data_IF_826204624140
#
_entry.id   IF_826204624140
#
_cell.length_a   1.000
_cell.length_b   1.000
_cell.length_c   1.000
_cell.angle_alpha   90.00
_cell.angle_beta   90.00
_cell.angle_gamma   90.00
#
_symmetry.space_group_name_H-M   'P 1'
#
loop_
_entity.id
_entity.type
_entity.pdbx_description
1 polymer ?
#
# COMPACT_ATOMS: atom_id res chain seq x y z
N UNK A 1 -34.66 -35.75 23.17
CA UNK A 1 -33.30 -36.85 24.75
C UNK A 1 -31.98 -35.56 24.35
N UNK A 2 -31.90 -34.41 24.64
CA UNK A 2 -30.49 -34.07 24.52
C UNK A 2 -30.08 -33.15 25.55
N UNK A 3 -30.56 -33.94 26.74
CA UNK A 3 -30.31 -32.75 28.34
C UNK A 3 -29.41 -33.78 29.29
N UNK A 4 -28.55 -34.51 29.42
CA UNK A 4 -28.57 -35.57 30.60
C UNK A 4 -26.73 -35.63 30.15
N UNK A 5 -25.85 -34.74 29.32
CA UNK A 5 -24.47 -34.50 29.14
C UNK A 5 -23.62 -33.70 30.48
N UNK A 6 -24.53 -32.79 30.53
CA UNK A 6 -23.90 -31.32 31.42
C UNK A 6 -23.97 -31.27 32.68
N UNK A 7 -24.61 -32.40 33.58
CA UNK A 7 -24.42 -32.45 35.27
C UNK A 7 -23.57 -33.14 35.27
N UNK A 8 -23.39 -34.27 34.90
CA UNK A 8 -22.11 -35.19 35.08
C UNK A 8 -20.55 -34.98 34.91
N UNK A 9 -20.41 -34.17 34.21
CA UNK A 9 -18.76 -33.61 33.78
C UNK A 9 -18.98 -32.33 35.26
N UNK A 10 -19.68 -31.67 35.77
CA UNK A 10 -19.92 -31.00 37.02
C UNK A 10 -19.78 -31.55 38.01
N UNK A 11 -20.37 -32.42 38.10
CA UNK A 11 -19.67 -33.65 39.63
C UNK A 11 -18.54 -34.45 39.57
N UNK A 12 -18.50 -34.33 38.18
CA UNK A 12 -17.14 -35.40 38.49
C UNK A 12 -15.40 -34.49 38.48
N UNK A 13 -15.97 -33.16 38.40
CA UNK A 13 -14.72 -31.66 39.02
C UNK A 13 -15.00 -31.45 39.96
N UNK A 14 -15.87 -31.79 40.43
CA UNK A 14 -16.26 -31.12 42.21
C UNK A 14 -14.58 -32.12 43.12
N UNK A 15 -15.17 -33.42 42.67
CA UNK A 15 -14.39 -34.73 43.58
C UNK A 15 -12.68 -34.65 43.03
N UNK A 16 -12.47 -33.82 42.53
CA UNK A 16 -10.79 -33.81 42.20
C UNK A 16 -10.49 -32.20 41.93
N UNK A 17 -10.27 -31.58 43.16
CA UNK A 17 -9.83 -30.52 42.87
C UNK A 17 -8.78 -29.86 42.18
N UNK A 18 -7.62 -30.54 41.81
CA UNK A 18 -6.68 -30.62 40.20
C UNK A 18 -7.37 -30.89 39.30
N UNK A 19 -8.41 -31.09 38.71
CA UNK A 19 -8.93 -31.29 37.93
C UNK A 19 -9.51 -29.78 37.11
N UNK A 20 -9.82 -29.22 37.84
CA UNK A 20 -10.50 -27.90 37.69
C UNK A 20 -9.34 -26.88 37.46
N UNK A 21 -8.53 -26.71 38.17
CA UNK A 21 -7.32 -26.07 38.31
C UNK A 21 -6.42 -26.26 36.52
N UNK A 22 -6.44 -27.75 36.03
CA UNK A 22 -5.88 -28.23 35.07
C UNK A 22 -6.79 -27.34 33.77
N UNK A 23 -8.29 -27.35 34.06
CA UNK A 23 -9.04 -27.12 32.90
C UNK A 23 -8.84 -25.32 32.73
N UNK A 24 -8.97 -24.67 33.79
CA UNK A 24 -8.33 -23.44 33.61
C UNK A 24 -7.31 -22.78 33.40
N UNK A 25 -6.19 -23.40 33.74
CA UNK A 25 -5.00 -22.80 33.14
C UNK A 25 -4.67 -23.34 31.62
N UNK A 26 -5.58 -24.15 30.84
CA UNK A 26 -5.00 -24.87 29.53
C UNK A 26 -6.37 -23.80 29.11
N UNK A 27 -7.16 -23.74 29.72
CA UNK A 27 -8.53 -21.98 29.06
C UNK A 27 -7.73 -21.07 28.47
N UNK A 28 -6.42 -21.07 29.47
CA UNK A 28 -5.76 -19.48 29.76
C UNK A 28 -4.67 -19.29 29.05
N UNK A 29 -3.62 -20.71 28.94
CA UNK A 29 -3.66 -21.59 27.61
C UNK A 29 -3.56 -21.07 25.81
N UNK A 30 -5.00 -21.96 26.01
CA UNK A 30 -5.50 -21.46 24.83
C UNK A 30 -5.48 -19.52 23.85
N UNK A 31 -6.24 -19.24 25.19
CA UNK A 31 -6.48 -17.89 24.81
C UNK A 31 -5.40 -16.85 24.75
N UNK A 32 -4.70 -17.13 25.51
CA UNK A 32 -2.54 -16.48 25.31
C UNK A 32 -2.33 -17.39 23.39
N UNK A 33 -2.19 -18.25 23.78
CA UNK A 33 -2.23 -18.66 21.95
C UNK A 33 -2.77 -17.89 21.16
N UNK A 34 -4.20 -18.02 20.78
CA UNK A 34 -4.69 -17.50 20.13
C UNK A 34 -4.46 -15.66 19.88
N UNK A 35 -4.51 -14.90 21.04
CA UNK A 35 -3.95 -13.73 20.88
C UNK A 35 -2.34 -13.46 20.58
N UNK A 36 -1.18 -14.56 20.49
CA UNK A 36 -0.26 -14.68 20.36
C UNK A 36 -0.07 -14.77 18.63
N UNK A 37 -1.10 -15.64 18.00
CA UNK A 37 -1.61 -15.74 16.76
C UNK A 37 -2.00 -14.94 16.06
N UNK A 38 -2.89 -14.04 16.34
CA UNK A 38 -3.59 -13.23 16.15
C UNK A 38 -2.61 -11.84 16.32
N UNK A 39 -1.81 -11.76 17.08
CA UNK A 39 -0.39 -10.82 17.14
C UNK A 39 0.28 -11.08 15.83
N UNK A 40 0.64 -12.38 15.70
CA UNK A 40 1.66 -12.57 14.25
C UNK A 40 1.17 -12.15 13.34
N UNK A 41 -0.21 -12.57 13.27
CA UNK A 41 -0.72 -12.60 11.41
C UNK A 41 -0.79 -10.52 11.36
N UNK A 42 -1.25 -10.33 12.39
CA UNK A 42 -0.93 -8.64 12.39
C UNK A 42 0.02 -7.86 11.50
N UNK A 43 1.76 -8.10 12.48
CA UNK A 43 2.75 -8.09 12.11
C UNK A 43 3.16 -8.63 10.44
N UNK A 44 2.52 -10.27 10.45
CA UNK A 44 3.27 -10.29 9.11
C UNK A 44 2.16 -9.66 8.02
N UNK A 45 1.15 -8.99 8.31
CA UNK A 45 0.18 -7.96 7.23
C UNK A 45 0.71 -6.98 7.31
N UNK A 46 1.48 -6.34 8.19
CA UNK A 46 1.76 -4.98 8.06
C UNK A 46 3.40 -5.19 7.16
N UNK A 47 3.55 -6.00 7.73
CA UNK A 47 5.60 -5.99 6.96
C UNK A 47 5.18 -5.98 5.46
N UNK A 48 4.16 -6.85 5.29
CA UNK A 48 3.79 -7.20 3.40
C UNK A 48 3.32 -6.04 2.95
N UNK A 49 2.67 -5.23 3.79
CA UNK A 49 1.49 -3.80 3.07
C UNK A 49 3.00 -2.69 3.29
N UNK A 50 3.89 -2.75 3.96
CA UNK A 50 5.03 -2.15 4.05
C UNK A 50 5.80 -2.49 2.83
N UNK A 51 6.53 -3.75 2.60
CA UNK A 51 7.17 -4.11 1.54
C UNK A 51 6.63 -3.85 0.49
N UNK A 52 5.34 -3.98 -0.12
CA UNK A 52 4.50 -3.69 -1.17
C UNK A 52 4.52 -2.25 -1.25
N UNK A 53 4.36 -1.40 -0.48
CA UNK A 53 4.65 0.08 -0.11
C UNK A 53 6.09 1.04 -0.63
N UNK A 54 6.71 0.42 -0.14
CA UNK A 54 8.35 0.50 -0.86
C UNK A 54 8.45 -0.06 -2.08
N UNK A 55 8.28 -1.14 -2.54
CA UNK A 55 8.56 -1.52 -4.01
C UNK A 55 7.42 -0.50 -5.02
N UNK A 56 6.42 -0.04 -4.39
CA UNK A 56 5.56 0.63 -5.24
C UNK A 56 6.08 2.50 -5.73
N UNK A 57 6.90 2.68 -4.61
CA UNK A 57 7.70 3.82 -4.16
C UNK A 57 8.83 3.90 -5.29
N UNK A 58 9.41 2.65 -4.87
CA UNK A 58 10.83 1.96 -5.91
C UNK A 58 10.27 2.58 -7.34
N UNK A 59 9.53 1.77 -7.75
CA UNK A 59 9.10 1.77 -9.29
C UNK A 59 8.24 2.95 -9.77
N UNK A 60 7.91 4.09 -9.00
CA UNK A 60 7.65 5.14 -9.49
C UNK A 60 9.07 6.03 -9.53
N UNK A 61 10.03 6.02 -8.43
CA UNK A 61 11.14 6.69 -8.87
C UNK A 61 11.93 5.99 -10.41
N UNK A 62 12.20 4.89 -10.48
CA UNK A 62 12.76 4.71 -11.65
C UNK A 62 12.18 4.64 -12.68
N UNK A 63 10.73 4.94 -12.09
CA UNK A 63 10.45 4.99 -14.20
C UNK A 63 10.33 6.53 -13.94
N UNK A 64 10.42 7.70 -13.07
CA UNK A 64 10.43 8.91 -13.50
C UNK A 64 11.89 9.23 -13.96
N UNK A 65 13.08 8.00 -13.43
CA UNK A 65 14.34 8.39 -14.26
C UNK A 65 14.30 7.85 -15.90
N UNK A 66 13.65 6.62 -15.96
CA UNK A 66 13.68 6.21 -17.13
C UNK A 66 13.09 7.04 -17.97
N UNK A 67 12.20 7.78 -17.69
CA UNK A 67 10.68 8.49 -18.62
C UNK A 67 11.71 10.18 -18.81
N UNK A 68 12.33 10.08 -17.66
CA UNK A 68 13.74 11.14 -18.24
C UNK A 68 14.43 10.96 -19.94
N UNK A 69 14.95 9.35 -19.33
CA UNK A 69 16.13 8.92 -20.49
C UNK A 69 15.50 8.95 -21.70
N UNK A 70 14.03 8.30 -21.92
CA UNK A 70 13.06 8.13 -22.60
C UNK A 70 13.19 9.55 -23.78
N UNK A 71 12.59 10.70 -23.24
CA UNK A 71 12.59 12.03 -23.43
C UNK A 71 13.94 12.66 -23.72
N UNK A 72 15.13 12.38 -23.00
CA UNK A 72 16.28 13.24 -23.61
C UNK A 72 16.85 12.32 -25.28
N UNK A 73 16.58 10.88 -25.10
CA UNK A 73 16.87 10.19 -26.18
C UNK A 73 16.04 10.91 -27.66
N UNK A 74 14.91 11.42 -27.69
CA UNK A 74 13.64 12.07 -27.96
C UNK A 74 14.37 13.80 -28.31
N UNK A 75 15.26 14.21 -28.36
CA UNK A 75 15.68 15.38 -27.98
C UNK A 75 15.17 16.28 -27.10
N UNK A 76 14.17 15.85 -26.02
CA UNK A 76 13.62 16.66 -24.67
C UNK A 76 14.26 17.13 -23.95
N UNK A 77 15.06 18.18 -23.38
CA UNK A 77 15.64 18.30 -22.14
C UNK A 77 14.39 18.69 -21.12
N UNK A 78 13.95 17.35 -20.73
CA UNK A 78 12.92 17.82 -19.83
C UNK A 78 13.37 17.38 -18.50
N UNK A 79 13.01 18.00 -17.62
CA UNK A 79 12.73 17.39 -15.56
C UNK A 79 11.70 16.78 -15.21
N UNK A 80 12.34 15.57 -14.94
CA UNK A 80 11.20 14.25 -14.08
C UNK A 80 11.49 14.05 -13.03
N UNK A 81 10.98 14.40 -12.00
CA UNK A 81 10.78 14.52 -10.47
C UNK A 81 9.51 13.92 -9.86
N UNK A 82 9.91 13.07 -8.66
CA UNK A 82 8.31 12.49 -7.89
C UNK A 82 8.91 13.26 -6.56
N UNK A 83 7.83 13.80 -5.92
CA UNK A 83 7.54 14.22 -5.02
C UNK A 83 6.40 13.90 -4.30
N UNK A 84 6.39 13.92 -2.57
CA UNK A 84 5.45 13.14 -2.11
C UNK A 84 5.55 12.55 -0.91
N UNK A 85 5.39 11.92 0.36
CA UNK A 85 5.68 11.05 0.76
C UNK A 85 5.51 9.42 0.31
N UNK A 86 4.57 9.56 -0.42
CA UNK A 86 4.42 8.48 -0.94
C UNK A 86 5.42 7.86 -2.25
N UNK A 87 5.71 9.40 -2.88
CA UNK A 87 6.06 9.58 -4.51
C UNK A 87 5.22 9.15 -5.08
N UNK A 88 3.85 9.97 -4.79
CA UNK A 88 2.79 9.85 -5.44
C UNK A 88 2.39 11.16 -6.53
N UNK A 89 3.21 11.87 -6.44
CA UNK A 89 3.01 13.14 -7.32
C UNK A 89 4.51 13.22 -8.15
N UNK A 90 3.84 13.23 -9.70
CA UNK A 90 5.29 13.16 -10.70
C UNK A 90 4.77 14.43 -11.23
N UNK A 91 6.33 15.54 -11.57
CA UNK A 91 6.19 16.75 -11.78
C UNK A 91 7.51 16.47 -12.93
N UNK A 92 6.67 17.29 -14.00
CA UNK A 92 7.31 17.22 -15.47
C UNK A 92 7.70 18.86 -15.77
N UNK A 93 8.83 19.09 -15.75
CA UNK A 93 9.35 20.42 -16.13
C UNK A 93 10.21 20.25 -17.68
N UNK A 94 9.66 21.55 -18.47
CA UNK A 94 10.41 21.56 -19.84
C UNK A 94 9.66 23.34 -20.27
N UNK A 95 10.82 23.68 -20.89
CA UNK A 95 10.23 25.18 -21.42
C UNK A 95 9.46 25.31 -22.32
N UNK A 96 9.54 24.20 -23.42
CA UNK A 96 8.23 24.07 -24.65
C UNK A 96 6.78 23.61 -23.87
N UNK A 97 6.57 23.12 -22.40
CA UNK A 97 5.33 22.90 -22.62
C UNK A 97 3.94 23.84 -22.45
N UNK A 98 3.00 23.58 -23.11
CA UNK A 98 1.87 24.60 -23.39
C UNK A 98 0.57 23.58 -23.98
N UNK A 99 -0.45 24.32 -24.36
CA UNK A 99 -1.50 23.61 -24.34
C UNK A 99 -1.74 22.34 -25.24
N UNK A 100 -0.42 22.42 -26.43
CA UNK A 100 -0.26 21.91 -27.39
C UNK A 100 0.70 20.02 -26.86
N UNK A 101 0.73 20.39 -25.45
CA UNK A 101 1.66 19.51 -24.94
C UNK A 101 0.98 18.98 -24.46
N UNK A 102 -0.10 19.37 -23.39
CA UNK A 102 -1.26 18.78 -22.91
C UNK A 102 -2.10 17.99 -23.60
N UNK A 103 -1.90 18.07 -25.24
CA UNK A 103 -3.07 17.40 -25.84
C UNK A 103 -2.65 16.04 -26.04
N UNK A 104 -1.30 16.13 -26.57
CA UNK A 104 -0.13 15.23 -27.16
C UNK A 104 -0.56 14.12 -25.63
N UNK A 105 -0.17 14.66 -24.55
CA UNK A 105 0.08 13.67 -23.60
C UNK A 105 -1.30 12.75 -23.39
N UNK A 106 -2.33 13.66 -23.45
CA UNK A 106 -3.67 13.04 -23.52
C UNK A 106 -3.70 12.07 -24.46
N UNK A 107 -3.77 12.41 -25.79
CA UNK A 107 -4.06 11.57 -26.94
C UNK A 107 -2.80 10.34 -26.69
N UNK A 108 -2.08 10.20 -26.33
CA UNK A 108 -0.73 9.62 -26.12
C UNK A 108 -1.50 8.27 -24.82
N UNK A 109 -2.18 8.60 -24.15
CA UNK A 109 -2.86 7.99 -23.05
C UNK A 109 -1.73 8.05 -21.92
N UNK A 110 -1.16 8.63 -21.63
CA UNK A 110 -0.29 8.61 -21.11
C UNK A 110 -0.84 9.13 -19.29
N UNK A 111 -1.91 9.60 -19.38
CA UNK A 111 -2.44 9.58 -18.09
C UNK A 111 -3.20 8.38 -17.50
N UNK A 112 -3.61 7.20 -18.40
CA UNK A 112 -3.93 5.98 -17.78
C UNK A 112 -2.38 5.63 -17.42
N UNK A 113 -1.58 5.86 -17.65
CA UNK A 113 -0.23 4.71 -17.33
C UNK A 113 0.05 5.42 -16.04
N UNK A 114 0.12 6.68 -16.19
CA UNK A 114 0.47 7.35 -14.67
C UNK A 114 -0.67 6.96 -13.57
N UNK A 115 -1.53 7.03 -13.99
CA UNK A 115 -2.85 5.88 -13.16
C UNK A 115 -2.30 4.59 -13.26
N UNK A 116 -2.13 4.22 -13.55
CA UNK A 116 -1.79 2.13 -13.14
C UNK A 116 -0.56 2.32 -12.64
N UNK A 117 0.65 3.32 -12.98
CA UNK A 117 2.38 3.07 -11.99
C UNK A 117 1.47 3.60 -10.18
N UNK A 118 0.41 4.34 -10.11
CA UNK A 118 -0.07 4.70 -8.85
C UNK A 118 0.40 6.21 -8.70
N UNK A 119 0.33 6.81 -9.45
CA UNK A 119 0.29 8.44 -9.12
C UNK A 119 -0.89 9.14 -9.12
N UNK A 120 -0.90 10.30 -8.08
CA UNK A 120 -1.55 10.53 -7.39
C UNK A 120 -2.49 11.66 -8.36
N UNK A 121 -1.11 12.57 -9.05
CA UNK A 121 -1.28 13.69 -9.52
C UNK A 121 -0.02 14.01 -10.59
N UNK A 122 -0.01 14.67 -11.72
CA UNK A 122 1.20 15.23 -12.59
C UNK A 122 1.19 16.65 -12.83
N UNK A 123 1.56 16.91 -12.73
CA UNK A 123 2.32 18.59 -12.34
C UNK A 123 2.99 18.65 -13.33
N UNK A 124 2.38 19.98 -14.78
CA UNK A 124 3.32 20.06 -15.98
C UNK A 124 3.56 21.44 -15.79
N UNK A 125 4.83 21.64 -16.11
CA UNK A 125 5.03 23.23 -15.95
C UNK A 125 6.44 23.93 -16.84
N UNK A 126 6.13 24.80 -17.49
CA UNK A 126 7.51 25.59 -18.36
C UNK A 126 8.48 26.04 -17.57
N UNK A 127 8.60 26.44 -16.20
CA UNK A 127 9.14 27.08 -15.45
C UNK A 127 8.84 28.52 -15.15
N UNK A 128 7.55 28.81 -16.14
CA UNK A 128 7.63 30.39 -16.57
C UNK A 128 6.06 30.47 -15.90
N UNK A 129 4.84 30.83 -17.41
CA UNK A 129 3.80 31.13 -17.10
C UNK A 129 2.90 30.32 -17.43
N UNK A 130 2.87 28.84 -18.03
CA UNK A 130 2.59 27.51 -17.77
C UNK A 130 2.41 26.67 -16.81
N UNK A 131 1.46 25.95 -16.07
CA UNK A 131 1.52 24.90 -15.04
C UNK A 131 -0.01 24.69 -15.39
N UNK A 132 0.05 23.57 -15.81
CA UNK A 132 -0.96 22.63 -15.64
C UNK A 132 -0.84 20.87 -14.71
N UNK A 133 -1.79 20.75 -14.38
CA UNK A 133 -1.71 19.72 -13.45
C UNK A 133 -3.35 19.03 -13.66
N UNK A 134 -2.80 17.37 -13.82
CA UNK A 134 -4.02 16.68 -13.95
C UNK A 134 -4.04 15.82 -12.46
N UNK A 135 -5.42 15.69 -11.81
CA UNK A 135 -5.73 14.87 -10.92
C UNK A 135 -6.17 13.08 -11.42
N UNK A 136 -5.32 12.27 -10.77
CA UNK A 136 -5.54 10.98 -11.35
C UNK A 136 -6.44 9.93 -10.47
N UNK A 137 -6.83 10.48 -9.44
CA UNK A 137 -7.60 10.06 -8.48
C UNK A 137 -8.91 9.07 -9.09
#
# INVERSE_FOLDING_TARGET
MRAYYTGALKQLVAQRPGMAKTYEARKAAAKREEIAAAKRERVRAAEQAQAERVAKISARRAYAEHARDVFLDGGMDIKVKVTGKYADVLNLSYPLFSDVWTHKMEKEGLREQWRELGFRRVNLTDNYDFNVYYDLK
#
